data_IF_888587679543
#
_entry.id   IF_888587679543
#
_cell.length_a   1.000
_cell.length_b   1.000
_cell.length_c   1.000
_cell.angle_alpha   90.00
_cell.angle_beta   90.00
_cell.angle_gamma   90.00
#
_symmetry.space_group_name_H-M   'P 1'
#
loop_
_entity.id
_entity.type
_entity.pdbx_description
1 polymer ?
#
# COMPACT_ATOMS: atom_id res chain seq x y z
N UNK A 1 -25.94 22.17 -9.96
CA UNK A 1 -25.33 20.89 -10.64
C UNK A 1 -24.37 20.59 -9.63
N UNK A 2 -24.98 19.06 -9.14
CA UNK A 2 -24.13 18.16 -8.44
C UNK A 2 -22.96 17.87 -9.00
N UNK A 3 -21.51 18.59 -8.56
CA UNK A 3 -20.22 17.89 -9.46
C UNK A 3 -20.35 16.38 -8.92
N UNK A 4 -20.15 15.19 -10.07
CA UNK A 4 -19.78 14.00 -9.36
C UNK A 4 -18.37 13.97 -9.07
N UNK A 5 -17.68 14.09 -8.30
CA UNK A 5 -16.40 14.30 -8.06
C UNK A 5 -15.83 12.71 -8.20
N UNK A 6 -14.51 12.89 -9.25
CA UNK A 6 -13.85 11.64 -9.41
C UNK A 6 -13.09 11.05 -8.35
N UNK A 7 -12.91 9.49 -8.15
CA UNK A 7 -12.59 8.90 -7.44
C UNK A 7 -11.29 8.34 -7.94
N UNK A 8 -10.13 8.13 -7.53
CA UNK A 8 -8.89 7.83 -7.85
C UNK A 8 -9.09 6.41 -6.83
N UNK A 9 -9.38 4.94 -6.78
CA UNK A 9 -9.43 4.26 -5.96
C UNK A 9 -8.02 3.11 -5.44
N UNK A 10 -7.26 3.75 -6.43
CA UNK A 10 -5.26 3.08 -5.91
C UNK A 10 -4.04 3.81 -6.51
N UNK A 11 -3.76 4.18 -5.56
CA UNK A 11 -2.56 4.73 -5.98
C UNK A 11 -1.44 4.59 -4.99
N UNK A 12 -0.14 4.71 -5.43
CA UNK A 12 0.91 5.32 -3.95
C UNK A 12 1.82 5.66 -4.31
N UNK A 13 1.39 7.05 -3.37
CA UNK A 13 1.70 8.17 -3.30
C UNK A 13 3.04 8.56 -2.32
N UNK A 14 3.34 6.75 -1.84
CA UNK A 14 4.57 7.20 -1.39
C UNK A 14 5.87 6.75 -2.24
N UNK A 15 5.72 6.53 -3.10
CA UNK A 15 6.30 5.95 -4.40
C UNK A 15 6.66 6.39 -5.69
N UNK A 16 5.52 8.05 -5.38
CA UNK A 16 5.70 8.08 -6.73
C UNK A 16 6.65 9.30 -6.73
N UNK A 17 6.70 9.58 -8.61
CA UNK A 17 8.10 11.08 -8.86
C UNK A 17 9.12 10.22 -8.30
N UNK A 18 9.68 9.27 -8.28
CA UNK A 18 11.17 8.81 -7.81
C UNK A 18 11.73 8.21 -8.86
N UNK A 19 11.25 8.35 -10.34
CA UNK A 19 12.08 7.67 -11.35
C UNK A 19 13.49 8.10 -11.88
N UNK A 20 13.34 10.12 -11.66
CA UNK A 20 14.29 10.38 -11.88
C UNK A 20 15.49 10.43 -10.72
N UNK A 21 15.07 9.93 -9.84
CA UNK A 21 15.76 9.79 -8.46
C UNK A 21 16.65 8.59 -8.28
N UNK A 22 16.36 7.30 -9.12
CA UNK A 22 16.97 5.88 -9.36
C UNK A 22 17.87 5.29 -10.14
N UNK A 23 18.16 4.34 -10.33
CA UNK A 23 19.01 3.98 -11.31
C UNK A 23 17.79 3.46 -12.56
N UNK A 24 18.23 3.57 -13.71
CA UNK A 24 17.04 2.85 -14.43
C UNK A 24 17.03 1.25 -14.25
N UNK A 25 15.80 0.90 -14.25
CA UNK A 25 15.48 -0.74 -14.47
C UNK A 25 16.02 -0.83 -16.29
N UNK A 26 17.21 -1.67 -16.21
CA UNK A 26 18.00 -2.09 -17.53
C UNK A 26 17.42 -3.34 -18.30
N UNK A 27 16.79 -4.36 -17.55
CA UNK A 27 16.47 -5.84 -17.69
C UNK A 27 15.16 -5.26 -17.71
N UNK A 28 14.11 -4.67 -17.31
CA UNK A 28 12.58 -4.67 -17.56
C UNK A 28 11.94 -4.91 -16.51
N UNK A 29 12.32 -6.04 -15.51
CA UNK A 29 12.32 -6.67 -14.68
C UNK A 29 11.63 -6.99 -13.71
N UNK A 30 10.61 -6.99 -13.33
CA UNK A 30 9.80 -6.60 -11.68
C UNK A 30 10.55 -7.08 -10.62
N UNK A 31 11.80 -8.01 -10.79
CA UNK A 31 12.39 -8.00 -9.13
C UNK A 31 13.16 -6.99 -9.74
N UNK A 32 14.29 -6.54 -10.33
CA UNK A 32 15.29 -5.47 -11.08
C UNK A 32 14.38 -3.67 -10.37
N UNK A 33 13.23 -4.12 -10.67
CA UNK A 33 12.31 -2.61 -10.13
C UNK A 33 12.33 -2.42 -8.60
N UNK A 34 11.88 -4.11 -8.13
CA UNK A 34 11.85 -4.05 -6.54
C UNK A 34 13.23 -3.46 -6.02
N UNK A 35 14.31 -4.03 -6.56
CA UNK A 35 15.22 -4.10 -6.20
C UNK A 35 16.18 -2.27 -6.01
N UNK A 36 15.43 -1.54 -7.01
CA UNK A 36 15.44 -0.42 -7.36
C UNK A 36 15.13 0.42 -6.58
N UNK A 37 14.02 -0.01 -5.97
CA UNK A 37 12.73 0.34 -4.79
C UNK A 37 13.65 0.64 -3.42
N UNK A 38 13.98 -0.80 -2.91
CA UNK A 38 15.09 -1.11 -1.64
C UNK A 38 15.80 0.07 -1.75
N UNK A 39 16.78 -0.16 -2.71
CA UNK A 39 17.73 1.06 -1.88
C UNK A 39 17.40 2.56 -1.96
N UNK A 40 16.19 2.69 -2.81
CA UNK A 40 15.23 4.37 -2.80
C UNK A 40 14.83 4.35 -1.00
N UNK A 41 14.12 3.31 -0.76
CA UNK A 41 13.00 3.22 0.44
C UNK A 41 14.03 3.08 1.75
N UNK A 42 14.90 3.23 1.71
CA UNK A 42 16.11 3.23 2.65
C UNK A 42 16.77 4.86 3.04
N UNK A 43 16.15 5.29 2.22
CA UNK A 43 16.88 6.97 2.16
C UNK A 43 15.53 7.69 2.15
N UNK A 44 14.45 7.17 2.56
CA UNK A 44 13.16 7.82 2.58
C UNK A 44 13.05 8.49 3.78
N UNK A 45 12.58 9.84 3.70
CA UNK A 45 12.51 10.90 4.93
C UNK A 45 11.05 11.59 4.80
N UNK A 46 10.22 11.74 5.79
CA UNK A 46 9.06 12.35 5.75
C UNK A 46 8.68 13.54 4.95
N UNK A 47 9.69 14.71 4.69
CA UNK A 47 9.89 15.47 3.93
C UNK A 47 10.13 15.49 2.36
N UNK A 48 10.86 14.13 2.32
CA UNK A 48 11.31 13.32 0.97
C UNK A 48 9.97 13.08 -0.09
N UNK A 49 8.73 12.12 0.86
CA UNK A 49 7.88 11.59 0.32
C UNK A 49 6.28 13.04 0.08
N UNK A 50 6.57 13.96 1.17
CA UNK A 50 5.83 15.06 0.82
C UNK A 50 6.39 15.75 -0.34
N UNK A 51 7.69 15.96 -0.69
CA UNK A 51 8.12 16.98 -1.74
C UNK A 51 7.65 16.13 -3.11
N UNK A 52 7.65 14.96 -2.98
CA UNK A 52 7.01 13.84 -4.73
C UNK A 52 6.05 13.88 -4.60
N UNK A 53 5.21 13.72 -3.13
CA UNK A 53 3.51 13.35 -3.61
C UNK A 53 2.27 14.67 -3.65
N UNK A 54 3.11 15.49 -2.75
CA UNK A 54 2.61 17.01 -3.03
C UNK A 54 1.49 17.09 -4.00
N UNK A 55 2.81 17.73 -4.90
CA UNK A 55 2.28 17.86 -6.72
C UNK A 55 1.40 17.06 -7.14
N UNK A 56 1.26 15.25 -6.81
CA UNK A 56 0.76 14.63 -7.46
C UNK A 56 -1.19 14.65 -7.37
N UNK A 57 -0.69 15.19 -5.63
CA UNK A 57 -1.91 15.49 -4.75
C UNK A 57 -2.79 16.44 -5.65
N UNK A 58 -1.80 17.51 -5.84
CA UNK A 58 -2.13 18.71 -6.37
C UNK A 58 -2.95 18.78 -7.97
N UNK A 59 -2.28 17.50 -8.91
CA UNK A 59 -2.90 17.54 -10.32
C UNK A 59 -3.77 16.72 -9.62
N UNK A 60 -4.21 16.00 -9.17
CA UNK A 60 -5.63 15.40 -8.93
C UNK A 60 -6.50 15.95 -8.54
N UNK A 61 -6.53 16.79 -7.50
CA UNK A 61 -7.44 18.22 -7.44
C UNK A 61 -7.45 19.00 -8.53
N UNK A 62 -6.96 19.47 -8.95
CA UNK A 62 -6.68 20.54 -10.86
C UNK A 62 -7.77 19.79 -11.57
N UNK A 63 -7.41 18.36 -11.69
CA UNK A 63 -8.42 17.13 -12.44
C UNK A 63 -9.52 17.16 -11.89
N UNK A 64 -10.08 17.11 -11.02
CA UNK A 64 -11.38 17.32 -10.37
C UNK A 64 -11.19 15.61 -9.71
N UNK A 65 -10.44 14.94 -9.18
CA UNK A 65 -10.51 14.11 -8.28
C UNK A 65 -10.38 14.37 -6.89
N UNK A 66 -11.30 14.23 -5.92
CA UNK A 66 -11.45 14.85 -4.67
C UNK A 66 -11.46 13.52 -3.40
N UNK A 67 -11.69 12.37 -3.55
CA UNK A 67 -11.78 10.94 -3.41
C UNK A 67 -10.15 9.84 -3.70
N UNK A 68 -9.10 9.97 -2.83
CA UNK A 68 -8.12 8.78 -2.95
C UNK A 68 -8.08 7.89 -1.99
N UNK A 69 -7.30 6.57 -2.49
CA UNK A 69 -7.25 5.70 -1.76
C UNK A 69 -5.60 5.70 -2.01
N UNK A 70 -4.73 5.12 -1.05
CA UNK A 70 -3.34 5.15 -1.38
C UNK A 70 -3.07 3.75 -0.21
N UNK A 71 -2.47 3.23 -1.34
CA UNK A 71 -1.64 2.01 -0.39
C UNK A 71 -0.11 2.47 -0.10
N UNK A 72 0.79 2.24 1.24
CA UNK A 72 1.53 2.65 1.76
C UNK A 72 2.73 1.66 2.02
N UNK A 73 3.77 1.36 1.37
CA UNK A 73 4.35 0.52 2.02
C UNK A 73 4.73 0.27 3.68
N UNK A 74 4.31 -0.63 4.00
CA UNK A 74 4.99 -1.30 5.29
C UNK A 74 5.82 -2.53 5.39
N UNK A 75 7.06 -2.26 5.30
CA UNK A 75 7.81 -3.46 5.73
C UNK A 75 8.97 -3.31 6.36
N UNK A 76 9.99 -4.42 6.68
CA UNK A 76 11.62 -4.11 7.37
C UNK A 76 12.21 -3.42 6.99
N UNK A 77 12.36 -2.82 5.24
CA UNK A 77 12.79 -2.13 4.69
C UNK A 77 12.81 -0.54 4.57
N UNK A 78 11.77 -0.21 4.58
CA UNK A 78 10.99 1.41 5.15
C UNK A 78 10.53 1.56 6.52
N UNK A 79 10.67 0.74 7.19
CA UNK A 79 9.50 1.02 8.13
C UNK A 79 8.52 1.38 7.94
N UNK A 80 8.02 2.82 9.20
CA UNK A 80 7.05 3.01 8.84
C UNK A 80 7.22 4.78 8.51
N UNK A 81 8.30 4.83 7.93
CA UNK A 81 8.43 6.57 7.05
C UNK A 81 7.54 7.00 6.07
N UNK A 82 7.50 5.89 4.73
CA UNK A 82 6.76 6.17 3.85
C UNK A 82 5.51 6.57 4.52
N UNK A 83 4.82 6.09 5.79
CA UNK A 83 3.25 6.32 6.20
C UNK A 83 3.22 7.85 6.73
N UNK A 84 4.29 8.45 7.15
CA UNK A 84 4.41 9.15 7.95
C UNK A 84 4.71 10.76 7.15
N UNK A 85 5.16 10.24 6.02
CA UNK A 85 5.02 11.20 5.10
C UNK A 85 3.44 11.49 4.66
N UNK A 86 3.06 9.78 4.01
CA UNK A 86 1.66 10.46 3.45
C UNK A 86 0.42 10.90 4.38
N UNK A 87 0.82 10.72 6.09
CA UNK A 87 -0.09 10.81 7.08
C UNK A 87 -0.10 12.64 7.03
N UNK A 88 1.03 12.91 6.98
CA UNK A 88 0.95 14.42 6.41
C UNK A 88 0.26 15.16 5.54
N UNK A 89 0.47 14.33 4.40
CA UNK A 89 -0.63 15.09 2.85
C UNK A 89 -1.98 14.96 3.32
N UNK A 90 -2.27 13.53 4.17
CA UNK A 90 -4.01 13.47 4.21
C UNK A 90 -4.24 14.69 5.09
N UNK A 91 -3.58 15.00 6.04
CA UNK A 91 -3.60 16.48 7.11
C UNK A 91 -3.76 17.72 6.21
N UNK A 92 -2.84 17.99 5.26
CA UNK A 92 -2.44 19.07 4.50
C UNK A 92 -3.54 19.40 3.84
N UNK A 93 -4.26 18.39 3.06
CA UNK A 93 -5.19 18.04 1.73
C UNK A 93 -6.60 18.14 2.38
N UNK A 94 -6.77 18.08 4.10
CA UNK A 94 -7.94 16.83 4.82
C UNK A 94 -9.59 18.09 3.97
N UNK A 95 -9.21 19.30 3.75
CA UNK A 95 -10.21 20.43 3.38
C UNK A 95 -10.68 20.04 2.45
N UNK A 96 -9.85 19.20 1.06
CA UNK A 96 -10.15 19.88 -0.59
C UNK A 96 -10.58 17.91 -0.98
N UNK A 97 -9.44 17.18 -0.54
CA UNK A 97 -9.53 15.75 -0.59
C UNK A 97 -9.73 14.38 0.25
N UNK A 98 -10.74 13.87 0.59
CA UNK A 98 -10.65 12.48 1.06
C UNK A 98 -9.57 11.66 0.92
N UNK A 99 -8.81 11.48 1.61
CA UNK A 99 -8.01 10.23 1.53
C UNK A 99 -8.20 8.77 2.85
N UNK A 100 -8.47 7.93 1.93
CA UNK A 100 -8.29 6.19 2.84
C UNK A 100 -6.66 5.86 2.35
N UNK A 101 -5.93 5.60 3.14
CA UNK A 101 -4.68 4.77 3.43
C UNK A 101 -4.76 3.69 4.03
N UNK A 102 -3.80 2.77 3.10
CA UNK A 102 -4.04 1.19 3.13
C UNK A 102 -2.92 0.84 3.26
N UNK A 103 -2.49 0.52 5.00
CA UNK A 103 -1.35 -0.51 4.99
C UNK A 103 -0.95 -1.35 4.64
N UNK A 104 0.23 -1.45 3.44
CA UNK A 104 0.38 -2.46 2.60
C UNK A 104 1.87 -2.76 2.69
N UNK A 105 1.76 -4.46 3.11
CA UNK A 105 2.96 -5.32 2.90
C UNK A 105 3.16 -5.77 1.67
N UNK A 106 4.49 -4.65 1.09
CA UNK A 106 4.77 -5.00 0.08
C UNK A 106 5.81 -6.19 -0.14
N UNK A 107 6.44 -6.20 0.60
CA UNK A 107 7.73 -7.62 0.34
C UNK A 107 6.96 -8.83 1.54
N UNK A 108 5.45 -8.85 1.45
CA UNK A 108 4.94 -9.59 2.21
C UNK A 108 5.13 -9.62 3.85
N UNK A 109 4.11 -10.46 4.75
CA UNK A 109 4.14 -10.59 5.75
C UNK A 109 4.87 -11.42 6.59
N UNK A 110 4.51 -12.69 6.05
CA UNK A 110 5.12 -14.22 6.97
C UNK A 110 6.50 -13.98 6.22
N UNK A 111 7.07 -13.72 5.12
CA UNK A 111 8.41 -13.63 4.67
C UNK A 111 9.13 -12.78 5.05
N UNK A 112 8.90 -11.87 5.73
CA UNK A 112 9.25 -9.89 5.86
C UNK A 112 9.40 -10.43 7.89
N UNK A 113 10.05 -11.15 8.16
CA UNK A 113 10.50 -11.28 10.11
C UNK A 113 10.29 -10.07 10.84
N UNK A 114 9.36 -9.38 11.34
CA UNK A 114 8.73 -8.30 11.74
C UNK A 114 7.72 -7.29 11.14
N UNK A 115 7.58 -7.57 9.66
CA UNK A 115 6.52 -7.18 8.98
C UNK A 115 4.86 -6.96 9.74
N UNK A 116 4.93 -8.01 10.36
CA UNK A 116 3.44 -7.95 11.31
C UNK A 116 3.19 -6.97 12.41
N UNK A 117 4.14 -6.74 12.64
CA UNK A 117 4.54 -5.74 13.97
C UNK A 117 4.40 -4.31 13.21
N UNK A 118 5.20 -4.07 11.91
CA UNK A 118 4.66 -2.71 11.35
C UNK A 118 3.23 -2.44 11.35
N UNK A 119 2.72 -3.57 10.38
CA UNK A 119 1.43 -3.62 10.37
C UNK A 119 0.54 -3.44 11.47
N UNK A 120 0.60 -3.75 12.37
CA UNK A 120 -0.42 -3.35 13.71
C UNK A 120 -0.10 -1.78 13.69
N UNK A 121 1.21 -1.33 14.20
CA UNK A 121 1.95 -0.57 14.43
C UNK A 121 1.12 0.77 13.27
N UNK A 122 1.11 0.65 12.31
CA UNK A 122 0.64 1.11 11.28
C UNK A 122 -1.11 1.55 11.04
N UNK A 123 -1.97 0.77 11.42
CA UNK A 123 -2.90 0.46 11.71
C UNK A 123 -3.15 1.38 13.38
N UNK A 124 -2.69 1.36 14.27
CA UNK A 124 -2.39 2.40 15.26
C UNK A 124 -1.93 3.93 15.08
N UNK A 125 -1.38 4.38 13.94
CA UNK A 125 -0.92 5.25 13.61
C UNK A 125 -1.97 5.48 12.52
N UNK A 126 -2.92 5.18 12.20
CA UNK A 126 -4.47 5.71 11.43
C UNK A 126 -4.32 5.52 10.21
N UNK A 127 -3.86 4.59 9.53
CA UNK A 127 -4.19 3.56 8.83
C UNK A 127 -6.23 3.05 8.36
N UNK A 128 -6.48 3.52 7.14
CA UNK A 128 -7.99 3.21 7.23
C UNK A 128 -8.58 1.96 7.14
N UNK A 129 -7.43 0.94 6.14
CA UNK A 129 -7.57 -0.01 5.73
C UNK A 129 -6.27 -1.17 5.93
N UNK A 130 -6.69 -2.15 5.82
CA UNK A 130 -5.84 -3.39 6.11
C UNK A 130 -5.64 -3.91 4.62
N UNK A 131 -4.30 -4.06 4.33
CA UNK A 131 -3.69 -4.28 2.53
C UNK A 131 -3.01 -5.65 3.32
N UNK A 132 -2.71 -6.35 1.57
CA UNK A 132 -1.88 -7.99 1.53
C UNK A 132 -1.28 -7.21 -0.11
N UNK A 133 -0.78 -8.47 -0.06
CA UNK A 133 0.04 -9.17 -1.53
C UNK A 133 0.52 -10.35 -0.84
N UNK A 134 -0.94 -11.33 -1.09
CA UNK A 134 -0.32 -12.82 -0.71
C UNK A 134 0.50 -13.35 -1.96
N UNK A 135 0.06 -13.34 -3.08
CA UNK A 135 0.84 -13.89 -4.34
C UNK A 135 2.33 -13.25 -4.15
N UNK A 136 2.58 -12.63 -3.36
CA UNK A 136 4.42 -12.25 -2.87
C UNK A 136 5.02 -13.57 -2.13
N UNK A 137 4.16 -14.15 -1.21
CA UNK A 137 4.93 -15.07 -0.51
C UNK A 137 5.49 -16.28 -1.01
N UNK A 138 5.98 -16.53 -0.32
CA UNK A 138 6.80 -18.14 -0.71
C UNK A 138 6.29 -18.79 -1.17
N UNK A 139 4.89 -19.25 -0.23
CA UNK A 139 4.29 -20.66 -0.64
C UNK A 139 2.56 -20.55 -0.61
N UNK A 140 2.13 -21.46 -1.00
CA UNK A 140 0.00 -21.29 -1.03
C UNK A 140 0.18 -21.18 0.93
N UNK A 141 0.68 -21.81 1.29
CA UNK A 141 0.10 -22.27 2.95
C UNK A 141 1.29 -20.80 3.18
N UNK A 142 1.81 -20.10 3.17
CA UNK A 142 2.07 -18.69 3.55
C UNK A 142 1.66 -17.38 3.11
N UNK A 143 0.70 -18.05 1.89
CA UNK A 143 -0.21 -16.54 1.08
C UNK A 143 -1.67 -16.82 2.15
N UNK A 144 -1.75 -18.19 2.46
CA UNK A 144 -3.17 -18.32 3.11
C UNK A 144 -3.10 -17.69 4.58
N UNK A 145 -1.76 -18.10 5.29
CA UNK A 145 -1.75 -17.03 6.30
C UNK A 145 -1.45 -15.95 6.03
N UNK A 146 -1.13 -15.14 5.10
CA UNK A 146 -0.82 -13.65 5.11
C UNK A 146 -2.42 -13.49 4.82
N UNK A 147 -3.24 -13.98 3.92
CA UNK A 147 -4.77 -14.01 3.87
C UNK A 147 -5.68 -13.65 5.30
N UNK A 148 -5.28 -14.64 5.96
CA UNK A 148 -5.64 -14.87 7.22
C UNK A 148 -5.39 -13.80 8.41
N UNK A 149 -3.80 -13.92 8.63
CA UNK A 149 -3.63 -12.55 9.20
C UNK A 149 -4.22 -11.35 9.04
N UNK A 150 -4.18 -10.36 7.69
CA UNK A 150 -4.80 -9.63 6.98
C UNK A 150 -6.41 -9.25 7.50
N UNK A 151 -7.07 -10.33 7.40
CA UNK A 151 -8.58 -10.24 8.09
C UNK A 151 -9.06 -10.69 9.64
N UNK A 152 -7.79 -11.21 10.27
CA UNK A 152 -7.72 -11.20 11.69
C UNK A 152 -7.14 -9.55 12.26
N UNK A 153 -6.33 -8.99 11.72
CA UNK A 153 -5.83 -7.43 11.84
C UNK A 153 -6.50 -6.73 11.63
N UNK A 154 -7.86 -6.79 10.10
CA UNK A 154 -9.05 -6.09 10.01
C UNK A 154 -9.96 -5.97 10.73
N UNK A 155 -10.60 -7.14 11.86
CA UNK A 155 -11.49 -7.15 12.80
C UNK A 155 -10.87 -6.70 13.68
N UNK A 156 -9.54 -6.87 14.63
CA UNK A 156 -8.81 -5.98 15.57
C UNK A 156 -9.24 -4.34 15.25
N UNK A 157 -8.74 -4.06 14.30
CA UNK A 157 -9.34 -2.55 14.22
C UNK A 157 -10.83 -1.74 13.81
N UNK A 158 -11.72 -2.74 12.82
CA UNK A 158 -12.98 -2.94 12.53
C UNK A 158 -12.49 -1.60 11.20
N UNK A 159 -11.81 -2.48 10.91
CA UNK A 159 -11.50 -1.75 9.19
C UNK A 159 -11.66 -2.52 8.13
N UNK A 160 -11.63 -2.24 6.63
CA UNK A 160 -11.78 -2.35 5.47
C UNK A 160 -10.78 -3.17 5.44
N UNK A 161 -10.60 -4.30 4.15
CA UNK A 161 -9.47 -4.71 3.34
C UNK A 161 -9.64 -4.93 2.18
N UNK A 162 -7.80 -4.29 2.05
CA UNK A 162 -7.61 -4.01 0.53
C UNK A 162 -6.35 -4.70 -0.17
N UNK A 163 -6.34 -5.94 -0.67
CA UNK A 163 -4.88 -6.16 -0.98
C UNK A 163 -4.87 -6.18 -2.56
N UNK A 164 -3.42 -6.00 -3.11
CA UNK A 164 -3.14 -6.94 -4.34
C UNK A 164 -3.17 -8.24 -4.36
N UNK A 165 -4.39 -8.67 -5.18
CA UNK A 165 -4.30 -9.67 -5.53
C UNK A 165 -4.03 -10.40 -6.52
N UNK A 166 -3.47 -11.68 -7.05
CA UNK A 166 -2.46 -12.32 -8.18
C UNK A 166 -2.47 -11.38 -9.10
N UNK A 167 -1.34 -10.42 -9.00
CA UNK A 167 -0.89 -9.30 -9.65
C UNK A 167 0.32 -9.87 -10.28
N UNK A 168 0.36 -11.18 -11.12
CA UNK A 168 1.08 -11.99 -11.92
C UNK A 168 0.30 -12.66 -13.02
N UNK A 169 1.12 -12.96 -14.04
CA UNK A 169 0.83 -13.83 -15.27
C UNK A 169 0.83 -15.13 -15.07
N UNK A 170 1.36 -15.52 -13.52
CA UNK A 170 1.17 -17.05 -13.06
C UNK A 170 -0.07 -17.81 -13.18
N UNK A 171 -0.88 -18.60 -13.48
CA UNK A 171 -1.83 -18.94 -13.52
C UNK A 171 -2.25 -20.29 -12.26
N UNK A 172 -0.78 -20.18 -11.94
CA UNK A 172 -1.07 -21.31 -10.76
C UNK A 172 -1.50 -20.12 -9.47
N UNK A 173 -1.37 -18.82 -9.53
CA UNK A 173 -1.50 -17.94 -7.91
C UNK A 173 -3.08 -17.72 -7.99
N UNK A 174 -3.46 -18.59 -7.32
CA UNK A 174 -4.78 -18.38 -6.89
C UNK A 174 -5.63 -18.01 -5.24
N UNK A 175 -5.11 -16.44 -5.45
CA UNK A 175 -5.09 -16.23 -4.06
C UNK A 175 -6.03 -15.11 -3.55
N UNK A 176 -7.20 -15.19 -4.75
CA UNK A 176 -8.38 -13.99 -5.04
C UNK A 176 -9.10 -15.14 -4.22
N UNK A 177 -9.20 -16.92 -4.33
CA UNK A 177 -10.15 -17.86 -3.43
C UNK A 177 -10.16 -17.46 -2.24
N UNK A 178 -8.82 -17.68 -1.91
CA UNK A 178 -8.61 -17.85 -0.49
C UNK A 178 -9.15 -16.21 0.34
N UNK A 179 -8.92 -15.41 -0.56
CA UNK A 179 -9.70 -13.50 0.11
C UNK A 179 -11.33 -13.89 0.47
N UNK A 180 -12.12 -14.39 -0.98
CA UNK A 180 -12.85 -14.65 -1.20
C UNK A 180 -13.48 -15.35 -0.06
N UNK A 181 -12.94 -16.48 0.17
CA UNK A 181 -13.48 -18.05 1.40
C UNK A 181 -13.75 -17.06 2.28
N UNK A 182 -11.98 -15.96 3.09
CA UNK A 182 -11.88 -15.50 4.77
C UNK A 182 -13.62 -14.18 4.82
N UNK A 183 -14.03 -13.27 3.14
CA UNK A 183 -14.91 -12.79 3.61
C UNK A 183 -16.21 -13.09 3.69
N UNK A 184 -16.02 -14.80 2.70
CA UNK A 184 -17.57 -15.23 3.01
C UNK A 184 -17.70 -15.80 4.33
N UNK A 185 -16.43 -16.18 5.19
CA UNK A 185 -16.47 -17.04 6.35
C UNK A 185 -16.78 -16.13 7.60
N UNK A 186 -16.07 -14.87 7.34
CA UNK A 186 -16.10 -13.71 8.58
C UNK A 186 -16.97 -12.52 8.54
N UNK A 187 -18.48 -12.63 7.23
CA UNK A 187 -19.34 -11.37 7.18
C UNK A 187 -18.67 -9.69 6.52
#
# INVERSE_FOLDING_TARGET
MSRCDIIDPHIHLDKVNILDSVRKNVTGTLTEAIEIIWDRKRQYTDEDVIERAGPVVEAAIRNGTLAMRTHVDIDTVGGLKPLKGVLSLREKYKNVMTMQLVAFPQEGIIKDPGCDKLMDEAMQMGCDIVGGMPANENTPDDSLAHVKYCFDLAEKYDADVDMHVDETDDPFYRTLEMVADETIRRG
#
